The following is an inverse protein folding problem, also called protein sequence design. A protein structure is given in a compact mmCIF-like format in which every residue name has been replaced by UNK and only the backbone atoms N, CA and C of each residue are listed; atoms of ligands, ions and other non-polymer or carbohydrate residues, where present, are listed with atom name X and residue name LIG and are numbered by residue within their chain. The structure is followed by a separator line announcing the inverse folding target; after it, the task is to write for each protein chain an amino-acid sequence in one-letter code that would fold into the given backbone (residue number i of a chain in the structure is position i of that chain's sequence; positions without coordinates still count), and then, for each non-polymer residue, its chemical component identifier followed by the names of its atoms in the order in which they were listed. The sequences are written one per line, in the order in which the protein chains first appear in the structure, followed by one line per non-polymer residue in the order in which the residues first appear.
data_IF_740654343463
#
_entry.id   IF_740654343463
#
_cell.length_a   1.000
_cell.length_b   1.000
_cell.length_c   1.000
_cell.angle_alpha   90.00
_cell.angle_beta   90.00
_cell.angle_gamma   90.00
#
_symmetry.space_group_name_H-M   'P 1'
#
loop_
_entity.id
_entity.type
_entity.pdbx_description
1 polymer ?
#
# COMPACT_ATOMS: atom_id res chain seq x y z
N UNK A 1 -6.86 2.42 -8.92
CA UNK A 1 -6.37 1.59 -8.46
C UNK A 1 -6.82 2.17 -7.22
N UNK A 2 -7.50 0.96 -5.71
CA UNK A 2 -7.48 1.35 -4.60
C UNK A 2 -7.06 -0.11 -3.58
N UNK A 3 -6.66 1.69 -2.88
CA UNK A 3 -5.57 0.46 -1.95
C UNK A 3 -6.34 1.24 -0.43
N UNK A 4 -6.93 0.46 0.47
CA UNK A 4 -7.21 0.85 1.85
C UNK A 4 -6.27 0.50 2.59
N UNK A 5 -5.71 1.28 3.41
CA UNK A 5 -4.51 0.68 4.46
C UNK A 5 -4.96 -0.35 5.64
N UNK A 6 -4.58 -0.98 5.72
CA UNK A 6 -5.54 -1.95 7.18
C UNK A 6 -4.57 -1.81 7.74
N UNK A 7 -4.13 -1.14 8.44
CA UNK A 7 -4.10 -0.14 9.68
C UNK A 7 -4.60 0.70 10.57
N UNK A 8 -5.03 1.66 9.84
CA UNK A 8 -5.79 2.58 9.89
C UNK A 8 -7.30 3.02 9.32
N UNK A 9 -7.46 2.14 8.32
CA UNK A 9 -8.66 1.89 7.33
C UNK A 9 -9.04 3.17 6.26
N UNK A 10 -8.09 3.81 6.54
CA UNK A 10 -7.78 4.99 5.54
C UNK A 10 -7.81 4.61 4.44
N UNK A 11 -8.00 5.68 3.02
CA UNK A 11 -7.86 5.68 1.58
C UNK A 11 -6.00 5.99 1.12
N UNK A 12 -5.50 4.86 0.81
CA UNK A 12 -3.78 5.35 0.42
C UNK A 12 -3.98 6.22 -1.42
N UNK A 13 -3.63 7.06 -1.02
CA UNK A 13 -3.32 7.56 -2.64
C UNK A 13 -2.22 7.10 -3.21
N UNK A 14 -2.26 6.56 -4.21
CA UNK A 14 -1.76 5.48 -5.32
C UNK A 14 -0.65 6.73 -6.57
N UNK A 15 -1.77 7.76 -6.28
CA UNK A 15 -1.62 8.30 -7.56
C UNK A 15 0.42 8.87 -7.99
N UNK A 16 1.04 9.00 -6.99
CA UNK A 16 2.03 8.75 -6.66
C UNK A 16 3.28 7.93 -7.64
N UNK A 17 2.21 6.69 -7.29
CA UNK A 17 2.86 5.43 -7.82
C UNK A 17 2.61 5.01 -8.86
N UNK A 18 3.21 5.91 -10.15
CA UNK A 18 2.69 5.49 -11.68
C UNK A 18 3.02 4.08 -12.10
N UNK A 19 4.23 3.76 -11.44
CA UNK A 19 4.84 2.35 -12.09
C UNK A 19 4.49 1.22 -11.09
N UNK A 20 3.44 1.18 -9.61
CA UNK A 20 3.58 0.05 -8.84
C UNK A 20 3.21 -0.92 -9.67
N UNK A 21 3.51 -1.93 -8.76
CA UNK A 21 3.87 -3.28 -9.43
C UNK A 21 4.03 -4.07 -7.91
N UNK A 22 3.76 -5.93 -7.95
CA UNK A 22 4.08 -6.29 -7.31
C UNK A 22 5.61 -6.09 -6.14
N UNK A 23 5.95 -6.21 -4.69
CA UNK A 23 6.75 -6.17 -4.19
C UNK A 23 6.91 -4.31 -3.81
N UNK A 24 6.39 -3.72 -4.67
CA UNK A 24 6.08 -1.90 -4.74
C UNK A 24 6.19 -1.85 -2.94
N UNK A 25 6.71 -0.85 -2.57
CA UNK A 25 6.70 -0.51 -1.18
C UNK A 25 5.82 0.88 -1.41
N UNK A 26 4.74 1.22 -0.31
CA UNK A 26 4.08 2.02 -0.51
C UNK A 26 3.74 2.31 1.09
N UNK A 27 3.95 3.88 1.31
CA UNK A 27 3.48 4.42 2.81
C UNK A 27 2.06 5.11 2.79
N UNK A 28 1.29 4.97 3.77
CA UNK A 28 0.25 5.22 4.21
C UNK A 28 0.11 6.92 4.35
N UNK A 29 -0.08 7.71 3.89
CA UNK A 29 0.21 8.59 3.70
C UNK A 29 -0.43 9.66 5.22
N UNK A 30 -1.70 8.98 5.64
CA UNK A 30 -2.55 9.34 7.21
C UNK A 30 -1.88 8.81 8.18
N UNK A 31 -1.54 7.36 8.37
CA UNK A 31 -0.42 6.86 9.61
C UNK A 31 0.48 7.21 9.48
N UNK A 32 1.51 6.97 8.33
CA UNK A 32 2.84 6.87 8.14
C UNK A 32 3.62 5.54 7.77
N UNK A 33 2.77 4.33 8.22
CA UNK A 33 2.94 2.77 8.14
C UNK A 33 3.25 2.68 6.68
N UNK A 34 4.33 1.32 6.42
CA UNK A 34 5.15 1.19 5.53
C UNK A 34 4.18 -0.07 4.82
N UNK A 35 3.72 -0.35 3.62
CA UNK A 35 2.97 -1.43 3.37
C UNK A 35 3.67 -1.84 2.09
N UNK A 36 3.63 -2.89 1.60
CA UNK A 36 4.35 -4.33 1.05
C UNK A 36 3.10 -4.49 0.00
N UNK A 37 3.26 -4.14 -1.73
CA UNK A 37 2.33 -4.61 -2.30
C UNK A 37 2.62 -6.37 -2.92
N UNK A 38 1.44 -6.39 -2.44
CA UNK A 38 1.06 -8.72 -2.42
C UNK A 38 0.50 -8.90 -3.92
N UNK A 39 -0.45 -8.40 -4.14
CA UNK A 39 -0.92 -8.48 -5.16
C UNK A 39 -2.25 -7.27 -5.73
N UNK A 40 -1.95 -7.22 -6.97
CA UNK A 40 -2.55 -6.13 -8.03
C UNK A 40 -4.07 -7.20 -8.81
N UNK A 41 -5.21 -6.75 -8.46
CA UNK A 41 -6.06 -7.75 -9.01
C UNK A 41 -7.14 -6.59 -9.27
N UNK A 42 -7.25 -6.51 -10.92
CA UNK A 42 -8.04 -5.39 -11.40
C UNK A 42 -7.65 -3.99 -11.20
N UNK A 43 -8.71 -3.45 -9.84
CA UNK A 43 -8.51 -2.27 -9.49
C UNK A 43 -7.89 -2.02 -7.82
N UNK A 44 -7.77 -3.56 -7.61
CA UNK A 44 -7.63 -3.39 -5.98
C UNK A 44 -6.28 -4.15 -5.84
N UNK A 45 -5.24 -3.05 -4.64
CA UNK A 45 -4.27 -3.32 -3.96
C UNK A 45 -4.15 -4.25 -2.97
N UNK A 46 -3.77 -5.79 -2.77
CA UNK A 46 -3.75 -6.18 -1.58
C UNK A 46 -1.90 -5.84 -1.36
N UNK A 47 -2.07 -5.88 0.24
CA UNK A 47 -0.96 -5.55 0.81
C UNK A 47 -0.38 -6.03 2.12
N UNK A 48 0.21 -6.03 2.50
CA UNK A 48 1.15 -6.58 3.94
C UNK A 48 1.45 -5.42 4.71
N UNK A 49 1.27 -5.51 5.87
CA UNK A 49 2.28 -4.33 6.44
C UNK A 49 3.61 -4.58 6.69
N UNK A 50 4.46 -3.82 5.93
CA UNK A 50 5.81 -4.22 6.15
C UNK A 50 6.41 -3.36 7.57
N UNK A 51 6.72 -4.33 8.59
CA UNK A 51 7.23 -4.09 9.89
C UNK A 51 8.71 -3.75 9.50
N UNK A 52 9.28 -2.51 9.71
CA UNK A 52 10.67 -1.94 9.82
C UNK A 52 11.16 -3.14 10.84
N UNK A 53 11.60 -3.86 10.79
CA UNK A 53 12.34 -4.85 12.03
C UNK A 53 13.69 -4.54 12.17
N UNK A 54 13.72 -4.18 13.70
CA UNK A 54 15.44 -3.49 14.35
C UNK A 54 16.10 -3.97 13.76
#
# INVERSE_FOLDING_TARGET
MNLTCIECKNQVDLSSYSDLAMDSVVECQTCGITLLVTSIDDNTVSVEIMDEGK
#
